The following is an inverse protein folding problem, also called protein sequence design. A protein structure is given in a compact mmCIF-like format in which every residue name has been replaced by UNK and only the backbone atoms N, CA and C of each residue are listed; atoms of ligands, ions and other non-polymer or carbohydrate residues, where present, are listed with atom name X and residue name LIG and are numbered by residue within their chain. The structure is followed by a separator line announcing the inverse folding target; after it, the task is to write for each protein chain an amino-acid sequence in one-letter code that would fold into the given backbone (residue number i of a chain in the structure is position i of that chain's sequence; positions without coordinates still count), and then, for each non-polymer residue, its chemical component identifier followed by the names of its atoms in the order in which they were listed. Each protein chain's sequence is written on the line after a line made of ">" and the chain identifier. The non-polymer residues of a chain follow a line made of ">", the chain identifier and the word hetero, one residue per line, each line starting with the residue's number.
data_IF_679792659123
#
_entry.id   IF_679792659123
#
_cell.length_a   1.000
_cell.length_b   1.000
_cell.length_c   1.000
_cell.angle_alpha   90.00
_cell.angle_beta   90.00
_cell.angle_gamma   90.00
#
_symmetry.space_group_name_H-M   'P 1'
#
loop_
_entity.id
_entity.type
_entity.pdbx_description
1 polymer ?
#
# COMPACT_ATOMS: atom_id res chain seq x y z
N UNK A 1 -17.27 -41.66 -0.68
CA UNK A 1 -16.06 -42.35 0.44
C UNK A 1 -14.78 -40.98 0.44
N UNK A 2 -15.69 -40.07 1.22
CA UNK A 2 -14.79 -38.99 1.23
C UNK A 2 -13.16 -39.25 2.45
N UNK A 3 -12.53 -39.00 1.84
CA UNK A 3 -10.75 -39.25 2.83
C UNK A 3 -10.73 -38.49 3.77
N UNK A 4 -10.97 -38.44 4.78
CA UNK A 4 -10.76 -37.80 6.11
C UNK A 4 -9.32 -37.72 6.17
N UNK A 5 -8.37 -37.14 5.71
CA UNK A 5 -7.06 -36.84 5.96
C UNK A 5 -6.31 -36.85 7.58
N UNK A 6 -6.05 -37.38 8.41
CA UNK A 6 -5.92 -37.63 9.72
C UNK A 6 -4.70 -36.91 9.66
N UNK A 7 -4.88 -35.41 10.65
CA UNK A 7 -3.09 -34.96 10.31
C UNK A 7 -2.18 -35.24 11.60
N UNK A 8 -1.15 -35.75 11.24
CA UNK A 8 0.00 -36.03 11.81
C UNK A 8 0.01 -35.34 13.69
N UNK A 9 0.53 -36.35 14.27
CA UNK A 9 0.95 -35.80 15.55
C UNK A 9 2.14 -34.32 15.16
N UNK A 10 2.94 -34.36 14.47
CA UNK A 10 4.05 -34.08 14.07
C UNK A 10 3.67 -32.24 13.59
N UNK A 11 2.47 -32.41 12.31
CA UNK A 11 1.40 -31.40 11.96
C UNK A 11 0.99 -30.72 12.63
N UNK A 12 0.45 -31.47 13.71
CA UNK A 12 -0.39 -30.99 15.10
C UNK A 12 0.60 -30.30 16.00
N UNK A 13 1.87 -30.21 16.03
CA UNK A 13 2.92 -29.47 17.27
C UNK A 13 3.22 -28.85 15.92
N UNK A 14 3.57 -28.35 14.81
CA UNK A 14 4.21 -27.28 13.96
C UNK A 14 3.31 -26.33 13.92
N UNK A 15 1.64 -27.20 13.69
CA UNK A 15 0.80 -25.53 13.53
C UNK A 15 0.82 -24.98 15.27
N UNK A 16 0.36 -26.01 16.14
CA UNK A 16 0.93 -25.30 17.25
C UNK A 16 2.15 -24.13 17.40
N UNK A 17 3.21 -24.59 17.04
CA UNK A 17 4.56 -23.63 17.16
C UNK A 17 4.36 -22.43 16.51
N UNK A 18 3.54 -22.22 15.02
CA UNK A 18 3.57 -21.15 13.80
C UNK A 18 2.45 -20.47 14.55
N UNK A 19 0.88 -21.19 15.16
CA UNK A 19 0.01 -20.36 15.68
C UNK A 19 1.03 -19.28 17.20
N UNK A 20 1.13 -19.98 17.69
CA UNK A 20 2.59 -19.67 18.66
C UNK A 20 3.00 -18.35 18.47
N UNK A 21 3.85 -18.11 17.19
CA UNK A 21 4.48 -17.76 16.73
C UNK A 21 4.36 -16.36 16.16
N UNK A 22 2.87 -16.60 15.27
CA UNK A 22 2.64 -15.74 14.57
C UNK A 22 1.59 -14.54 16.02
N UNK A 23 1.03 -15.25 16.65
CA UNK A 23 0.40 -14.09 17.69
C UNK A 23 1.16 -13.37 18.64
N UNK A 24 2.70 -14.24 18.87
CA UNK A 24 3.82 -13.18 19.36
C UNK A 24 3.75 -12.01 18.55
N UNK A 25 3.97 -12.40 17.36
CA UNK A 25 4.40 -10.55 16.23
C UNK A 25 3.17 -10.19 15.93
N UNK A 26 2.13 -10.72 16.25
CA UNK A 26 0.77 -10.07 16.08
C UNK A 26 0.70 -9.03 17.83
N UNK A 27 1.46 -9.21 18.31
CA UNK A 27 1.09 -8.91 19.85
C UNK A 27 2.38 -7.63 19.80
N UNK A 28 3.74 -8.18 19.36
CA UNK A 28 4.91 -7.27 19.79
C UNK A 28 4.82 -6.13 18.73
N UNK A 29 4.36 -6.33 17.40
CA UNK A 29 4.94 -5.54 16.17
C UNK A 29 4.39 -4.65 15.66
N UNK A 30 3.08 -4.62 15.91
CA UNK A 30 2.16 -3.60 15.38
C UNK A 30 2.30 -2.58 16.15
N UNK A 31 2.27 -2.31 17.19
CA UNK A 31 2.23 -0.99 18.45
C UNK A 31 3.92 -0.45 18.22
N UNK A 32 4.42 -1.20 18.12
CA UNK A 32 6.16 -1.07 17.37
C UNK A 32 6.24 -0.03 16.74
N UNK A 33 5.43 -0.58 14.95
CA UNK A 33 5.48 -0.01 13.49
C UNK A 33 4.33 1.26 13.85
N UNK A 34 3.99 1.06 14.96
CA UNK A 34 2.39 2.22 14.64
C UNK A 34 3.23 3.40 15.54
N UNK A 35 4.40 3.26 16.64
CA UNK A 35 4.97 4.53 17.46
C UNK A 35 5.95 5.12 16.62
N UNK A 36 6.76 3.77 16.05
CA UNK A 36 8.07 4.84 15.01
C UNK A 36 7.98 4.58 13.44
N UNK A 37 6.82 4.43 13.29
CA UNK A 37 6.29 4.69 11.62
C UNK A 37 5.83 6.47 11.95
N UNK A 38 4.86 6.61 12.90
CA UNK A 38 3.73 7.54 13.11
C UNK A 38 5.09 9.17 13.39
N UNK A 39 5.74 8.56 14.40
CA UNK A 39 7.07 9.70 14.48
C UNK A 39 8.49 9.29 13.36
N UNK A 40 8.71 8.51 12.65
CA UNK A 40 9.59 8.83 11.68
C UNK A 40 8.75 9.36 10.61
N UNK A 41 7.33 9.42 10.19
CA UNK A 41 6.87 9.84 8.92
C UNK A 41 6.36 11.25 9.73
N UNK A 42 6.10 11.65 10.92
CA UNK A 42 5.94 13.17 10.77
C UNK A 42 7.43 13.91 11.40
N UNK A 43 8.62 13.48 11.79
CA UNK A 43 9.42 14.16 11.40
C UNK A 43 9.80 14.26 9.60
N UNK A 44 9.86 13.38 9.19
CA UNK A 44 9.76 13.54 7.93
C UNK A 44 9.08 14.28 7.05
N UNK A 45 7.76 14.68 7.36
CA UNK A 45 6.99 16.31 7.30
C UNK A 45 7.11 17.34 7.24
N UNK A 46 7.97 17.29 8.77
CA UNK A 46 8.27 18.67 9.32
C UNK A 46 9.75 18.95 8.86
N UNK A 47 10.62 18.11 8.13
CA UNK A 47 11.95 18.58 8.10
C UNK A 47 11.78 18.92 6.86
N UNK A 48 11.07 18.58 5.71
CA UNK A 48 10.71 18.41 4.47
C UNK A 48 9.87 19.75 4.04
N UNK A 49 8.93 20.07 5.03
CA UNK A 49 8.64 21.30 5.17
C UNK A 49 8.95 22.45 5.25
N UNK A 50 10.13 22.60 5.71
CA UNK A 50 11.15 23.27 5.86
C UNK A 50 11.85 24.29 4.76
N UNK A 51 11.69 25.78 4.83
CA UNK A 51 11.54 26.49 3.83
C UNK A 51 13.55 26.19 2.57
N UNK A 52 14.07 25.60 3.28
CA UNK A 52 15.42 24.87 2.68
C UNK A 52 15.57 24.19 1.86
N UNK A 53 14.02 22.90 2.21
CA UNK A 53 13.95 22.17 1.61
C UNK A 53 12.76 21.95 0.67
N UNK A 54 12.13 22.86 0.76
CA UNK A 54 10.49 22.88 0.17
C UNK A 54 10.79 23.32 -1.38
N UNK A 55 11.81 23.66 -2.01
CA UNK A 55 12.30 24.31 -3.06
C UNK A 55 12.04 22.84 -3.79
N UNK A 56 12.22 21.84 -3.57
CA UNK A 56 12.72 20.62 -4.15
C UNK A 56 11.39 20.22 -4.26
N UNK A 57 11.10 19.81 -6.13
CA UNK A 57 10.08 18.94 -6.15
C UNK A 57 9.82 17.47 -5.48
N UNK A 58 10.88 16.86 -5.00
CA UNK A 58 11.37 15.63 -4.95
C UNK A 58 10.54 15.57 -2.92
N UNK A 59 10.59 16.91 -2.39
CA UNK A 59 9.79 17.41 -0.96
C UNK A 59 8.76 16.80 -1.57
N UNK A 60 7.90 17.43 -1.98
CA UNK A 60 6.43 16.96 -2.27
C UNK A 60 6.06 15.81 -1.90
N UNK A 61 6.73 15.05 -3.31
CA UNK A 61 6.00 13.40 -3.01
C UNK A 61 6.87 12.90 -2.26
N UNK A 62 7.38 13.17 -1.29
CA UNK A 62 8.10 12.96 -0.24
C UNK A 62 7.69 13.08 0.93
N UNK A 63 6.54 14.37 0.93
CA UNK A 63 5.87 14.75 2.28
C UNK A 63 4.44 13.99 2.13
N UNK A 64 3.99 13.75 0.73
CA UNK A 64 2.78 13.25 0.87
C UNK A 64 2.66 12.01 1.09
N UNK A 65 3.92 10.90 0.54
CA UNK A 65 4.58 9.56 0.97
C UNK A 65 4.15 9.30 2.48
N UNK A 66 5.02 10.86 3.14
CA UNK A 66 5.01 10.08 5.07
C UNK A 66 3.37 10.53 5.39
N UNK A 67 2.71 10.94 4.71
CA UNK A 67 0.92 11.29 4.66
C UNK A 67 0.63 10.04 4.38
N UNK A 68 0.63 9.31 3.43
CA UNK A 68 -0.14 8.58 3.05
C UNK A 68 0.44 7.35 3.86
N UNK A 69 1.75 6.99 4.29
CA UNK A 69 2.03 5.81 4.98
C UNK A 69 1.82 5.89 6.77
N UNK A 70 1.05 7.00 7.20
CA UNK A 70 0.64 7.30 8.49
C UNK A 70 -0.74 6.72 7.95
N UNK A 71 -1.63 7.46 7.05
CA UNK A 71 -2.90 6.78 6.84
C UNK A 71 -2.67 5.11 6.65
N UNK A 72 -2.04 4.89 5.88
CA UNK A 72 -1.49 3.04 5.89
C UNK A 72 -1.30 2.51 7.43
N UNK A 73 -0.79 2.98 8.14
CA UNK A 73 -0.17 2.85 9.27
C UNK A 73 -1.65 2.61 10.30
N UNK A 74 -2.53 3.81 10.12
CA UNK A 74 -3.86 4.10 11.19
C UNK A 74 -5.15 2.88 10.51
N UNK A 75 -4.93 3.28 9.01
CA UNK A 75 -6.16 2.88 8.70
C UNK A 75 -6.15 0.89 8.48
N UNK A 76 -4.58 0.25 8.09
CA UNK A 76 -4.78 -1.16 7.70
C UNK A 76 -3.98 -2.03 8.87
N UNK A 77 -2.32 -0.98 9.59
CA UNK A 77 -2.00 -1.94 10.63
C UNK A 77 -2.63 -1.81 11.91
N UNK A 78 -3.12 -0.20 12.26
CA UNK A 78 -4.13 0.03 13.53
C UNK A 78 -4.98 -1.05 13.32
N UNK A 79 -5.85 -1.15 12.28
CA UNK A 79 -7.22 -2.05 12.42
C UNK A 79 -6.93 -3.28 12.41
N UNK A 80 -5.55 -4.01 11.75
CA UNK A 80 -5.82 -5.64 12.09
C UNK A 80 -5.07 -5.85 13.55
N UNK A 81 -4.19 -5.07 14.35
CA UNK A 81 -3.90 -4.83 15.86
C UNK A 81 -5.42 -4.76 16.24
N UNK A 82 -5.93 -4.03 16.00
CA UNK A 82 -7.45 -3.56 17.38
C UNK A 82 -7.67 -5.35 17.02
N UNK A 83 -8.43 -6.02 15.52
CA UNK A 83 -8.89 -6.84 15.29
C UNK A 83 -8.51 -8.01 16.20
N UNK A 84 -7.30 -7.80 16.32
CA UNK A 84 -6.48 -9.20 16.80
C UNK A 84 -6.60 -9.14 18.38
N UNK A 85 -6.54 -8.39 18.56
CA UNK A 85 -5.87 -7.64 20.43
C UNK A 85 -7.35 -7.86 20.75
N UNK A 86 -8.67 -6.96 20.69
CA UNK A 86 -9.62 -6.31 21.04
C UNK A 86 -10.83 -6.93 20.40
N UNK A 87 -10.37 -8.00 19.00
CA UNK A 87 -11.92 -8.72 18.73
C UNK A 87 -12.80 -7.23 17.88
N UNK A 88 -12.09 -6.21 17.80
CA UNK A 88 -13.04 -5.01 17.01
C UNK A 88 -12.31 -5.01 16.13
N UNK A 89 -12.99 -4.92 14.85
CA UNK A 89 -13.14 -4.80 13.25
C UNK A 89 -14.15 -3.62 12.84
N UNK A 90 -13.43 -2.16 12.62
CA UNK A 90 -14.31 -1.06 12.12
C UNK A 90 -14.83 -1.74 11.12
N UNK A 91 -15.05 -2.28 9.82
CA UNK A 91 -15.53 -3.10 8.88
C UNK A 91 -16.88 -3.33 9.69
N UNK A 92 -16.80 -4.25 10.46
CA UNK A 92 -18.09 -4.65 11.18
C UNK A 92 -19.15 -4.17 12.09
N UNK A 93 -18.85 -2.41 12.20
CA UNK A 93 -19.85 -1.85 12.35
C UNK A 93 -20.91 -1.56 11.33
N UNK A 94 -20.63 -1.39 10.47
CA UNK A 94 -21.92 -1.81 9.32
C UNK A 94 -21.24 -1.77 7.84
N UNK A 95 -22.31 -1.76 7.08
CA UNK A 95 -22.01 -2.05 5.60
C UNK A 95 -21.19 -1.24 4.95
N UNK A 96 -22.18 0.17 5.52
CA UNK A 96 -20.93 1.58 4.77
C UNK A 96 -19.56 1.87 5.46
N UNK A 97 -19.32 1.68 6.45
CA UNK A 97 -17.81 1.38 7.32
C UNK A 97 -17.10 0.04 6.37
N UNK A 98 -17.44 -1.04 6.48
CA UNK A 98 -17.04 -2.03 5.41
C UNK A 98 -16.47 -1.12 4.34
N UNK A 99 -17.34 -0.69 3.68
CA UNK A 99 -17.06 -0.76 2.27
C UNK A 99 -16.05 0.75 1.93
N UNK A 100 -16.39 1.85 2.87
CA UNK A 100 -15.26 2.90 2.85
C UNK A 100 -13.81 2.45 3.34
N UNK A 101 -14.05 1.97 4.37
CA UNK A 101 -12.62 1.42 5.28
C UNK A 101 -12.01 0.49 4.20
N UNK A 102 -12.49 -0.37 3.81
CA UNK A 102 -11.67 -1.20 2.64
C UNK A 102 -11.23 -0.34 1.45
N UNK A 103 -12.03 0.47 0.76
CA UNK A 103 -11.66 1.23 -0.72
C UNK A 103 -10.47 1.80 0.28
N UNK A 104 -10.60 2.59 1.41
CA UNK A 104 -9.17 3.89 1.92
C UNK A 104 -8.23 2.79 1.77
N UNK A 105 -8.12 1.90 2.57
CA UNK A 105 -6.87 1.01 2.66
C UNK A 105 -6.71 0.30 1.90
N UNK A 106 -7.12 -0.17 0.64
CA UNK A 106 -6.54 -0.44 -0.80
C UNK A 106 -5.83 0.66 -1.05
N UNK A 107 -6.60 1.78 -1.09
CA UNK A 107 -6.44 3.07 -2.06
C UNK A 107 -5.18 3.70 -1.35
N UNK A 108 -4.86 3.56 0.03
CA UNK A 108 -3.57 4.27 0.42
C UNK A 108 -2.43 3.67 0.60
N UNK A 109 -2.52 1.93 0.03
CA UNK A 109 -1.50 1.12 0.12
C UNK A 109 -0.80 1.55 -1.39
N UNK A 110 -1.79 1.44 -2.26
CA UNK A 110 -1.73 1.63 -3.98
C UNK A 110 -0.83 2.85 -3.63
N UNK A 111 -1.50 4.27 -3.28
CA UNK A 111 -0.79 5.50 -3.29
C UNK A 111 0.45 5.52 -3.31
N UNK A 112 0.73 4.90 -1.53
CA UNK A 112 2.21 4.85 -1.30
C UNK A 112 3.13 4.37 -2.06
N UNK A 113 2.88 3.11 -3.01
CA UNK A 113 3.90 2.76 -4.32
C UNK A 113 3.71 3.06 -4.73
N UNK A 114 2.41 3.87 -5.71
CA UNK A 114 2.72 4.74 -6.96
C UNK A 114 3.48 6.32 -6.44
N UNK A 115 3.55 7.09 -5.51
CA UNK A 115 4.09 8.02 -5.13
C UNK A 115 5.88 7.87 -5.25
N UNK A 116 6.28 6.67 -4.84
CA UNK A 116 7.76 6.17 -5.11
C UNK A 116 7.98 6.06 -6.53
N UNK A 117 7.07 5.18 -7.48
CA UNK A 117 7.26 5.60 -8.95
C UNK A 117 7.56 6.92 -9.46
N UNK A 118 6.48 7.91 -9.12
CA UNK A 118 6.40 9.15 -9.77
C UNK A 118 7.50 9.66 -9.20
N UNK A 119 8.21 9.50 -7.93
CA UNK A 119 9.36 10.39 -7.26
C UNK A 119 10.27 9.70 -8.20
N UNK A 120 10.42 8.37 -8.66
CA UNK A 120 11.78 8.18 -9.52
C UNK A 120 11.66 8.15 -10.84
N UNK A 121 10.58 8.34 -11.29
CA UNK A 121 10.36 8.59 -13.05
C UNK A 121 10.73 10.27 -12.83
N UNK A 122 10.91 11.13 -11.87
CA UNK A 122 10.93 12.52 -11.95
C UNK A 122 12.83 12.67 -11.33
N UNK A 123 13.31 12.26 -10.58
CA UNK A 123 14.88 11.93 -10.43
C UNK A 123 15.28 11.04 -11.94
N UNK A 124 14.66 10.11 -12.19
CA UNK A 124 14.49 9.89 -14.01
C UNK A 124 15.23 10.91 -15.14
N UNK A 125 14.42 11.65 -15.14
CA UNK A 125 14.14 13.00 -15.98
C UNK A 125 15.21 13.82 -15.95
N UNK A 126 15.19 14.19 -14.35
CA UNK A 126 16.58 15.24 -13.88
C UNK A 126 18.25 14.77 -14.08
N UNK A 127 17.99 13.44 -14.10
CA UNK A 127 19.63 12.77 -14.22
C UNK A 127 19.91 12.44 -15.83
N UNK A 128 18.93 13.08 -16.47
CA UNK A 128 19.43 12.43 -17.98
C UNK A 128 18.84 13.47 -18.72
N UNK A 129 17.71 14.65 -18.39
CA UNK A 129 17.80 16.02 -19.27
C UNK A 129 18.06 16.91 -18.01
N UNK A 130 19.12 17.62 -18.01
CA UNK A 130 18.76 18.55 -16.99
C UNK A 130 18.40 19.81 -17.76
N UNK A 131 18.31 20.09 -18.95
CA UNK A 131 18.22 21.21 -19.75
C UNK A 131 16.70 21.43 -19.47
N UNK A 132 15.56 20.16 -19.54
CA UNK A 132 14.78 20.33 -19.12
C UNK A 132 13.91 20.31 -18.49
N UNK A 133 14.44 20.01 -17.19
CA UNK A 133 14.03 20.21 -15.81
C UNK A 133 13.02 21.24 -15.43
N UNK A 134 13.67 22.89 -15.66
CA UNK A 134 12.74 23.26 -15.48
C UNK A 134 11.31 23.61 -16.33
N UNK A 135 11.03 23.08 -17.57
CA UNK A 135 10.13 22.67 -18.27
C UNK A 135 9.09 21.74 -17.82
N UNK A 136 9.68 20.46 -17.42
CA UNK A 136 8.91 19.33 -16.61
C UNK A 136 8.74 19.13 -15.08
N UNK A 137 9.51 19.94 -14.56
CA UNK A 137 10.00 19.33 -13.18
C UNK A 137 9.22 20.36 -12.38
N UNK A 138 8.32 21.22 -12.07
CA UNK A 138 7.56 22.07 -11.33
C UNK A 138 7.08 21.57 -10.15
N UNK A 139 6.81 22.41 -9.16
CA UNK A 139 5.52 22.06 -8.52
C UNK A 139 4.22 21.70 -9.00
N UNK A 140 3.62 22.64 -9.91
CA UNK A 140 2.09 22.15 -10.59
C UNK A 140 2.18 20.84 -11.19
N UNK A 141 3.62 20.59 -11.93
CA UNK A 141 3.31 19.25 -12.74
C UNK A 141 3.36 18.03 -11.49
N UNK A 142 4.10 18.30 -10.41
CA UNK A 142 3.88 17.32 -9.70
C UNK A 142 2.47 17.06 -8.47
N UNK A 143 1.99 18.06 -8.16
CA UNK A 143 0.56 18.17 -7.77
C UNK A 143 -0.05 17.27 -9.19
N UNK A 144 -0.08 17.74 -10.65
CA UNK A 144 -1.07 17.38 -11.36
C UNK A 144 -0.57 15.83 -11.31
N UNK A 145 0.47 15.12 -11.24
CA UNK A 145 1.06 14.05 -11.55
C UNK A 145 0.47 13.03 -10.39
N UNK A 146 0.60 13.44 -8.88
CA UNK A 146 -0.55 13.02 -7.66
C UNK A 146 -1.84 13.24 -8.11
N UNK A 147 -2.39 13.75 -8.53
CA UNK A 147 -3.80 13.92 -8.88
C UNK A 147 -4.45 12.88 -9.42
N UNK A 148 -3.38 12.76 -10.88
CA UNK A 148 -3.93 12.17 -11.94
C UNK A 148 -3.04 10.77 -11.40
N UNK A 149 -2.51 10.11 -10.88
CA UNK A 149 -1.98 9.04 -9.80
C UNK A 149 -3.61 8.60 -8.75
N UNK A 150 -3.78 9.43 -7.98
CA UNK A 150 -4.59 9.97 -7.17
C UNK A 150 -6.21 9.35 -8.03
N UNK A 151 -6.26 10.04 -9.14
CA UNK A 151 -8.30 9.95 -9.40
C UNK A 151 -7.67 8.31 -9.98
N UNK A 152 -6.94 7.66 -10.73
CA UNK A 152 -6.98 6.60 -11.63
C UNK A 152 -6.44 5.22 -10.33
N UNK A 153 -6.57 5.56 -8.96
CA UNK A 153 -6.45 4.95 -7.70
C UNK A 153 -7.25 4.41 -7.33
N UNK A 154 -8.00 5.86 -7.28
CA UNK A 154 -9.67 5.47 -6.86
C UNK A 154 -10.57 5.08 -7.62
N UNK A 155 -10.25 5.31 -8.64
CA UNK A 155 -11.06 4.48 -9.56
C UNK A 155 -10.69 2.59 -9.94
N UNK A 156 -9.78 2.54 -9.84
CA UNK A 156 -9.57 1.31 -9.37
C UNK A 156 -9.96 0.57 -8.43
N UNK A 157 -9.56 0.97 -7.51
CA UNK A 157 -10.37 0.65 -6.36
C UNK A 157 -11.64 0.61 -6.10
N UNK A 158 -12.64 1.70 -6.92
CA UNK A 158 -13.51 1.84 -6.58
C UNK A 158 -14.78 0.91 -6.32
N UNK A 159 -14.15 -0.85 -7.26
CA UNK A 159 -15.21 -1.80 -7.25
C UNK A 159 -15.23 -2.18 -5.54
N UNK A 160 -14.69 -2.21 -4.75
CA UNK A 160 -15.00 -2.23 -3.09
C UNK A 160 -16.31 -1.58 -2.40
N UNK A 161 -16.57 -0.61 -3.34
CA UNK A 161 -17.74 0.33 -2.87
C UNK A 161 -19.13 -0.10 -3.05
N UNK A 162 -19.03 -0.64 -4.57
CA UNK A 162 -20.18 -1.45 -4.83
C UNK A 162 -20.19 -3.52 -4.85
N UNK A 163 -18.93 -4.10 -4.67
CA UNK A 163 -19.02 -5.17 -4.29
C UNK A 163 -18.86 -6.15 -2.76
N UNK A 164 -18.43 -5.19 -1.83
CA UNK A 164 -18.81 -5.60 -0.38
C UNK A 164 -20.28 -5.01 0.17
N UNK A 165 -20.46 -6.00 1.15
CA UNK A 165 -21.72 -5.53 1.89
C UNK A 165 -21.80 -6.87 3.14
N UNK A 166 -23.05 -7.25 3.37
CA UNK A 166 -23.75 -7.63 4.50
C UNK A 166 -23.95 -8.59 3.50
N UNK A 167 -24.29 -10.42 3.75
CA UNK A 167 -24.75 -11.02 2.62
C UNK A 167 -25.32 -12.20 4.12
N UNK A 168 -26.96 -12.12 3.87
CA UNK A 168 -27.77 -13.00 4.68
C UNK A 168 -28.19 -14.01 4.37
N UNK A 169 -28.05 -15.04 5.18
CA UNK A 169 -28.26 -16.18 4.72
C UNK A 169 -29.36 -16.85 5.23
N UNK A 170 -30.34 -17.43 5.28
CA UNK A 170 -31.33 -17.73 5.73
C UNK A 170 -31.07 -19.92 6.18
N UNK A 171 -30.94 -19.98 7.05
CA UNK A 171 -30.95 -21.32 7.35
C UNK A 171 -32.40 -22.41 7.48
N UNK A 172 -32.26 -23.30 7.15
CA UNK A 172 -33.82 -23.92 7.26
C UNK A 172 -33.83 -24.20 8.58
N UNK A 173 -33.30 -23.82 9.86
CA UNK A 173 -33.82 -23.29 11.01
C UNK A 173 -34.97 -22.15 11.36
N UNK A 174 -34.81 -21.18 10.47
CA UNK A 174 -35.46 -19.77 10.43
C UNK A 174 -34.54 -19.40 11.04
N UNK A 175 -33.09 -19.84 11.05
CA UNK A 175 -32.26 -18.34 11.83
C UNK A 175 -31.35 -18.20 10.40
N UNK A 176 -31.68 -16.99 10.96
CA UNK A 176 -30.31 -15.83 9.47
C UNK A 176 -29.35 -15.78 9.93
N UNK A 177 -28.19 -16.03 9.50
CA UNK A 177 -26.67 -15.99 9.60
C UNK A 177 -26.57 -15.08 8.71
N UNK A 178 -25.78 -13.61 9.63
CA UNK A 178 -25.34 -12.76 8.51
C UNK A 178 -23.84 -12.32 8.43
N UNK A 179 -23.31 -12.89 7.29
CA UNK A 179 -21.89 -12.99 7.02
C UNK A 179 -21.82 -11.48 6.64
N UNK A 180 -20.58 -10.58 7.69
CA UNK A 180 -20.24 -9.25 7.72
C UNK A 180 -19.10 -8.72 6.68
N UNK A 181 -19.28 -7.92 5.94
CA UNK A 181 -18.26 -7.31 5.01
C UNK A 181 -17.54 -8.48 4.20
N UNK A 182 -18.27 -9.39 3.36
CA UNK A 182 -18.52 -10.40 2.28
C UNK A 182 -18.60 -9.59 0.88
N UNK A 183 -17.97 -10.45 0.11
CA UNK A 183 -18.70 -9.99 -1.24
C UNK A 183 -20.64 -10.74 -1.71
N UNK A 184 -20.61 -9.69 -2.02
CA UNK A 184 -22.54 -9.57 -2.02
C UNK A 184 -22.91 -10.42 -3.75
N UNK A 185 -21.82 -10.81 -4.21
CA UNK A 185 -22.63 -11.39 -5.03
C UNK A 185 -21.61 -13.06 -5.88
N UNK A 186 -22.62 -13.78 -6.04
CA UNK A 186 -20.93 -15.18 -6.40
C UNK A 186 -20.29 -14.87 -7.25
N UNK A 187 -20.68 -14.13 -8.52
CA UNK A 187 -19.94 -14.14 -9.59
C UNK A 187 -18.96 -12.77 -8.91
N UNK A 188 -18.80 -11.88 -8.57
CA UNK A 188 -18.03 -11.15 -7.52
C UNK A 188 -17.44 -11.97 -6.58
N UNK A 189 -17.84 -12.81 -6.03
CA UNK A 189 -16.55 -13.59 -5.33
C UNK A 189 -15.61 -14.49 -5.75
N UNK A 190 -16.25 -14.79 -7.12
CA UNK A 190 -14.99 -14.92 -8.79
C UNK A 190 -14.17 -14.42 -8.70
N UNK A 191 -14.45 -12.71 -8.85
CA UNK A 191 -13.54 -11.72 -9.08
C UNK A 191 -12.49 -11.44 -8.06
N UNK A 192 -13.54 -11.50 -7.08
CA UNK A 192 -12.40 -10.95 -6.10
C UNK A 192 -11.54 -12.24 -5.25
N UNK A 193 -11.59 -12.97 -5.33
CA UNK A 193 -10.52 -14.36 -4.80
C UNK A 193 -10.01 -15.39 -6.13
N UNK A 194 -10.03 -14.92 -7.15
CA UNK A 194 -9.48 -15.53 -8.77
C UNK A 194 -8.33 -14.25 -9.12
N UNK A 195 -9.44 -13.77 -9.59
CA UNK A 195 -8.90 -12.20 -10.65
C UNK A 195 -8.18 -10.99 -9.99
N UNK A 196 -8.99 -10.54 -8.85
CA UNK A 196 -8.52 -9.28 -8.21
C UNK A 196 -7.36 -9.62 -7.20
N UNK A 197 -6.78 -10.83 -7.16
CA UNK A 197 -5.12 -10.73 -6.16
C UNK A 197 -4.50 -10.58 -7.49
N UNK A 198 -4.17 -10.97 -8.47
CA UNK A 198 -3.26 -10.84 -9.62
C UNK A 198 -3.27 -9.48 -10.22
N UNK A 199 -4.07 -8.66 -10.18
CA UNK A 199 -4.64 -7.25 -10.57
C UNK A 199 -4.20 -6.51 -9.37
N UNK A 200 -4.27 -6.53 -8.22
CA UNK A 200 -3.80 -6.12 -6.91
C UNK A 200 -2.02 -6.47 -6.84
N UNK A 201 -1.85 -8.24 -7.35
CA UNK A 201 -0.24 -8.02 -7.22
C UNK A 201 1.05 -7.28 -7.99
N UNK A 202 -0.15 -7.19 -9.60
CA UNK A 202 0.75 -6.43 -10.46
C UNK A 202 0.38 -4.42 -10.10
N UNK A 203 -0.26 -4.31 -9.54
CA UNK A 203 -0.16 -2.61 -9.38
C UNK A 203 0.70 -2.31 -8.12
N UNK A 204 0.27 -2.98 -6.91
CA UNK A 204 0.59 -2.73 -6.05
C UNK A 204 2.75 -3.28 -6.15
N UNK A 205 2.66 -4.45 -6.59
CA UNK A 205 4.41 -5.27 -6.52
C UNK A 205 4.79 -5.35 -7.56
N UNK A 206 4.80 -5.56 -8.61
CA UNK A 206 5.39 -6.13 -9.83
C UNK A 206 6.08 -5.20 -10.64
N UNK A 207 4.83 -4.59 -11.12
CA UNK A 207 4.37 -3.26 -12.21
C UNK A 207 5.28 -2.07 -11.09
N UNK A 208 5.27 -1.56 -10.38
CA UNK A 208 6.03 -0.93 -9.39
C UNK A 208 7.37 -1.04 -9.50
N UNK A 209 7.44 -2.50 -8.44
CA UNK A 209 8.97 -2.56 -9.06
C UNK A 209 9.66 -2.97 -10.15
N UNK A 210 9.46 -3.59 -10.90
CA UNK A 210 10.07 -3.62 -11.94
C UNK A 210 10.38 -1.99 -12.98
N UNK A 211 9.64 -0.85 -12.53
CA UNK A 211 9.81 0.51 -12.94
C UNK A 211 10.88 0.93 -12.25
N UNK A 212 10.50 0.94 -10.71
CA UNK A 212 11.70 1.26 -9.60
C UNK A 212 12.94 0.51 -10.24
N UNK A 213 13.29 -0.55 -10.51
CA UNK A 213 14.82 -1.21 -10.12
C UNK A 213 15.03 -0.79 -11.78
N UNK A 214 14.38 -0.87 -12.91
CA UNK A 214 14.84 -0.11 -13.73
C UNK A 214 15.01 1.27 -14.19
N UNK A 215 14.54 2.02 -13.46
CA UNK A 215 14.71 3.73 -13.77
C UNK A 215 16.14 3.76 -12.93
N UNK A 216 15.91 3.16 -11.49
CA UNK A 216 17.38 3.46 -10.79
C UNK A 216 18.05 2.91 -11.10
N UNK A 217 18.58 1.29 -11.87
CA UNK A 217 19.50 1.29 -12.63
C UNK A 217 19.84 2.02 -14.07
N UNK A 218 19.34 2.54 -14.15
CA UNK A 218 19.64 3.78 -15.74
C UNK A 218 19.75 4.82 -15.07
N UNK A 219 19.36 5.72 -13.59
CA UNK A 219 20.24 6.86 -12.78
C UNK A 219 21.23 6.22 -12.23
N UNK A 220 22.14 4.83 -11.82
CA UNK A 220 23.28 5.03 -11.61
C UNK A 220 24.14 4.78 -12.77
N UNK A 221 23.76 3.95 -13.81
CA UNK A 221 24.63 4.22 -14.52
C UNK A 221 25.12 5.57 -15.94
N UNK A 222 24.02 6.47 -15.62
CA UNK A 222 24.22 7.55 -16.24
C UNK A 222 24.88 8.98 -15.44
N UNK A 223 24.92 8.61 -13.93
CA UNK A 223 25.61 9.58 -13.13
C UNK A 223 27.21 8.80 -12.49
N UNK A 224 27.05 7.61 -12.89
CA UNK A 224 28.50 7.26 -12.90
C UNK A 224 29.30 7.69 -14.21
N UNK A 225 29.11 7.66 -15.63
CA UNK A 225 29.22 7.92 -16.71
C UNK A 225 29.67 9.52 -16.47
N UNK A 226 28.65 10.05 -16.48
CA UNK A 226 28.75 11.59 -15.94
C UNK A 226 29.67 11.98 -14.90
N UNK A 227 30.33 11.19 -13.50
CA UNK A 227 31.08 11.38 -12.55
C UNK A 227 32.58 11.07 -13.33
N UNK A 228 32.72 9.72 -13.90
CA UNK A 228 33.96 9.25 -14.62
C UNK A 228 34.59 10.64 -15.77
N UNK A 229 33.56 11.19 -16.74
CA UNK A 229 33.75 12.08 -17.62
C UNK A 229 34.18 13.24 -17.15
N UNK A 230 33.75 14.09 -15.59
CA UNK A 230 34.03 15.20 -15.14
C UNK A 230 35.39 14.92 -14.05
N UNK A 231 35.69 13.47 -13.84
CA UNK A 231 37.28 13.05 -13.05
C UNK A 231 38.11 13.21 -14.08
N UNK A 232 37.79 13.13 -15.11
CA UNK A 232 38.66 12.81 -16.31
C UNK A 232 39.39 14.26 -16.71
N UNK A 233 38.89 15.22 -16.67
CA UNK A 233 38.84 16.62 -16.51
C UNK A 233 39.41 17.50 -15.44
N UNK A 234 39.57 17.38 -14.75
CA UNK A 234 40.25 17.70 -13.65
C UNK A 234 41.91 17.67 -13.76
N UNK A 235 42.45 18.22 -14.22
CA UNK A 235 43.85 17.94 -14.19
C UNK A 235 44.70 18.08 -12.75
#
# INVERSE_FOLDING_TARGET
>A
MARRTSLSTSDLAYMDYLNRTSLKLWYVCPPILLVVGTLGNGMSIAVLSRKAMRRSNAAIYLIVLSVVDILVLYTGLLRQWLRFYYDFDVRNLGPFSCKIHTWLVYFTLDMSVWVLVALTFERLVSVYLPHRVKKHCTSVTSFLTLGVIAVALLSVNSHFLYGLGDKHHTMASNRTLIERCTFLFDEYTHFGTKVWPWIDLCLYSLVPLSVIVICNIAIVVKVRATYFVCSSRVP
#
